data_IF_111841855489
#
_entry.id   IF_111841855489
#
_cell.length_a   1.000
_cell.length_b   1.000
_cell.length_c   1.000
_cell.angle_alpha   90.00
_cell.angle_beta   90.00
_cell.angle_gamma   90.00
#
_symmetry.space_group_name_H-M   'P 1'
#
loop_
_entity.id
_entity.type
_entity.pdbx_description
1 polymer ?
#
# COMPACT_ATOMS: atom_id res chain seq x y z
N UNK A 1 -45.71 4.12 4.17
CA UNK A 1 -45.43 4.98 3.21
C UNK A 1 -44.45 4.17 2.60
N UNK A 2 -44.39 3.70 0.84
CA UNK A 2 -44.47 2.33 0.65
C UNK A 2 -42.54 2.24 -0.21
N UNK A 3 -42.12 1.26 0.19
CA UNK A 3 -40.48 0.92 -0.33
C UNK A 3 -40.59 0.57 -1.96
N UNK A 4 -39.58 0.93 -2.37
CA UNK A 4 -39.27 1.09 -3.78
C UNK A 4 -38.51 -0.15 -4.15
N UNK A 5 -38.88 -1.55 -4.44
CA UNK A 5 -37.52 -3.12 -4.95
C UNK A 5 -37.48 -2.61 -6.27
N UNK A 6 -36.47 -2.35 -6.40
CA UNK A 6 -35.81 -2.21 -8.44
C UNK A 6 -35.58 -3.21 -8.52
N UNK A 7 -35.84 -4.67 -9.35
CA UNK A 7 -35.61 -5.77 -9.82
C UNK A 7 -35.26 -5.32 -10.89
N UNK A 8 -33.98 -6.09 -10.85
CA UNK A 8 -33.26 -5.78 -12.49
C UNK A 8 -33.60 -7.48 -13.44
N UNK A 9 -34.12 -6.79 -14.06
CA UNK A 9 -34.01 -8.28 -14.74
C UNK A 9 -32.85 -8.19 -15.94
N UNK A 10 -32.73 -9.54 -15.85
CA UNK A 10 -31.30 -10.39 -16.65
C UNK A 10 -32.29 -10.42 -18.32
N UNK A 11 -32.14 -10.14 -19.48
CA UNK A 11 -31.90 -10.24 -20.09
C UNK A 11 -30.94 -11.55 -21.18
N UNK A 12 -31.52 -12.32 -20.98
CA UNK A 12 -30.63 -13.27 -21.79
C UNK A 12 -31.36 -13.22 -23.41
N UNK A 13 -30.36 -12.66 -23.93
CA UNK A 13 -30.73 -13.48 -25.78
C UNK A 13 -30.38 -14.31 -26.55
N UNK A 14 -31.09 -15.54 -26.51
CA UNK A 14 -31.06 -16.62 -27.43
C UNK A 14 -30.81 -16.32 -28.49
N UNK A 15 -29.91 -16.11 -29.85
CA UNK A 15 -30.21 -16.37 -30.91
C UNK A 15 -30.46 -17.46 -31.55
N UNK A 16 -31.63 -17.96 -31.91
CA UNK A 16 -31.94 -19.08 -32.79
C UNK A 16 -31.89 -18.93 -34.20
N UNK A 17 -30.67 -19.48 -34.79
CA UNK A 17 -30.76 -19.42 -36.55
C UNK A 17 -31.39 -20.55 -36.92
N UNK A 18 -32.38 -20.68 -37.88
CA UNK A 18 -32.90 -21.97 -38.82
C UNK A 18 -32.43 -22.07 -39.76
N UNK A 19 -32.03 -23.03 -39.94
CA UNK A 19 -31.10 -24.00 -41.21
C UNK A 19 -31.63 -23.84 -42.35
N UNK A 20 -30.73 -23.55 -43.22
CA UNK A 20 -31.16 -24.14 -44.58
C UNK A 20 -30.02 -24.64 -45.29
N UNK A 21 -30.61 -25.79 -45.78
CA UNK A 21 -29.80 -26.78 -46.69
C UNK A 21 -28.96 -26.42 -48.09
N UNK A 22 -28.17 -27.05 -48.06
CA UNK A 22 -27.17 -26.37 -49.31
C UNK A 22 -25.72 -27.15 -49.39
N UNK A 23 -25.22 -28.46 -49.36
CA UNK A 23 -24.17 -29.44 -49.45
C UNK A 23 -23.00 -28.68 -50.04
N UNK A 24 -21.99 -28.47 -49.68
CA UNK A 24 -20.77 -28.96 -50.60
C UNK A 24 -18.97 -29.06 -49.68
N UNK A 25 -18.74 -29.99 -49.92
CA UNK A 25 -17.39 -30.04 -49.33
C UNK A 25 -16.75 -29.47 -48.15
N UNK A 26 -15.82 -30.36 -47.20
CA UNK A 26 -15.26 -29.90 -45.91
C UNK A 26 -13.76 -29.26 -46.36
N UNK A 27 -13.81 -28.36 -45.57
CA UNK A 27 -12.46 -28.00 -45.42
C UNK A 27 -12.62 -27.70 -43.69
N UNK A 28 -12.05 -28.46 -42.88
CA UNK A 28 -11.82 -28.45 -41.19
C UNK A 28 -11.29 -26.45 -40.74
N UNK A 29 -12.45 -25.89 -40.51
CA UNK A 29 -12.12 -24.66 -40.25
C UNK A 29 -12.08 -25.03 -38.44
N UNK A 30 -11.06 -24.83 -37.88
CA UNK A 30 -10.74 -24.91 -36.41
C UNK A 30 -11.34 -24.03 -35.90
N UNK A 31 -12.74 -24.15 -34.99
CA UNK A 31 -13.55 -22.35 -34.70
C UNK A 31 -11.97 -21.70 -33.74
N UNK A 32 -11.64 -20.49 -34.13
CA UNK A 32 -10.91 -19.80 -33.34
C UNK A 32 -12.18 -19.16 -32.34
N UNK A 33 -11.85 -19.59 -30.89
CA UNK A 33 -13.10 -19.14 -30.02
C UNK A 33 -12.11 -17.56 -29.90
N UNK A 34 -12.91 -16.96 -29.95
CA UNK A 34 -12.58 -15.03 -29.43
C UNK A 34 -11.74 -15.25 -27.90
N UNK A 35 -11.23 -14.33 -27.93
CA UNK A 35 -10.24 -14.00 -26.37
C UNK A 35 -12.02 -13.41 -25.31
N UNK A 36 -11.56 -14.34 -24.11
CA UNK A 36 -13.27 -13.80 -23.23
C UNK A 36 -12.70 -12.65 -22.97
N UNK A 37 -12.80 -11.00 -22.93
CA UNK A 37 -12.60 -9.68 -22.61
C UNK A 37 -13.47 -9.71 -21.35
N UNK A 38 -12.80 -10.19 -19.74
CA UNK A 38 -13.63 -9.73 -18.92
C UNK A 38 -13.75 -7.96 -18.59
N UNK A 39 -15.00 -7.90 -19.36
CA UNK A 39 -15.80 -6.38 -19.09
C UNK A 39 -15.66 -6.13 -17.95
N UNK A 40 -15.20 -4.79 -17.09
CA UNK A 40 -14.89 -4.35 -15.98
C UNK A 40 -16.43 -3.54 -15.58
N UNK A 41 -17.34 -4.25 -15.36
CA UNK A 41 -18.52 -3.30 -14.30
C UNK A 41 -17.84 -2.94 -13.46
N UNK A 42 -17.26 -1.66 -13.59
CA UNK A 42 -16.55 -0.96 -12.35
C UNK A 42 -15.93 0.72 -12.78
N UNK A 43 -16.98 1.35 -11.76
CA UNK A 43 -16.16 3.08 -12.46
C UNK A 43 -14.45 2.80 -12.65
N UNK A 44 -14.86 3.41 -13.86
CA UNK A 44 -13.96 4.45 -14.65
C UNK A 44 -12.41 4.20 -14.76
N UNK A 45 -11.86 2.57 -14.83
CA UNK A 45 -10.39 2.32 -14.57
C UNK A 45 -10.46 2.20 -15.81
N UNK A 46 -9.74 3.37 -16.86
CA UNK A 46 -9.50 3.55 -18.11
C UNK A 46 -8.23 2.88 -18.06
N UNK A 47 -7.78 1.64 -18.98
CA UNK A 47 -6.43 1.46 -19.11
C UNK A 47 -6.72 -0.36 -20.12
N UNK A 48 -5.87 -0.96 -20.94
CA UNK A 48 -5.88 -2.05 -21.63
C UNK A 48 -6.15 -2.94 -20.84
N UNK A 49 -7.45 -4.27 -21.29
CA UNK A 49 -7.79 -5.11 -20.51
C UNK A 49 -6.82 -6.08 -20.06
N UNK A 50 -6.78 -6.85 -18.70
CA UNK A 50 -6.48 -8.01 -18.46
C UNK A 50 -7.04 -9.53 -19.70
N UNK A 51 -6.06 -9.88 -20.24
CA UNK A 51 -6.96 -11.02 -21.64
C UNK A 51 -6.54 -12.12 -20.57
N UNK A 52 -7.49 -12.89 -20.74
CA UNK A 52 -7.42 -14.25 -20.59
C UNK A 52 -7.87 -15.19 -21.69
N UNK A 53 -7.02 -16.04 -22.18
CA UNK A 53 -7.19 -16.71 -23.13
C UNK A 53 -7.03 -18.22 -22.54
N UNK A 54 -8.33 -18.71 -22.91
CA UNK A 54 -8.02 -20.67 -22.73
C UNK A 54 -7.75 -20.97 -24.24
N UNK A 55 -6.51 -21.65 -23.93
CA UNK A 55 -5.94 -22.37 -24.63
C UNK A 55 -6.29 -24.23 -24.85
N UNK A 56 -6.84 -24.26 -25.83
CA UNK A 56 -7.40 -25.74 -25.63
C UNK A 56 -6.62 -26.91 -25.66
N UNK A 57 -5.57 -26.63 -26.04
CA UNK A 57 -3.99 -27.47 -26.07
C UNK A 57 -3.59 -27.68 -24.60
N UNK A 58 -3.80 -27.37 -23.60
CA UNK A 58 -3.06 -27.13 -22.56
C UNK A 58 -4.28 -28.05 -21.81
N UNK A 59 -3.40 -29.17 -21.10
CA UNK A 59 -3.91 -30.08 -20.46
C UNK A 59 -4.29 -29.18 -18.88
N UNK A 60 -5.41 -29.06 -18.23
CA UNK A 60 -5.32 -28.60 -16.95
C UNK A 60 -5.29 -29.79 -15.82
N UNK A 61 -4.53 -29.33 -15.10
CA UNK A 61 -4.89 -30.16 -13.59
C UNK A 61 -6.87 -29.50 -12.64
N UNK A 62 -6.65 -30.70 -11.97
CA UNK A 62 -8.03 -30.29 -11.31
C UNK A 62 -7.16 -30.59 -9.43
N UNK A 63 -7.89 -29.57 -8.68
CA UNK A 63 -7.91 -29.56 -7.26
C UNK A 63 -8.66 -30.73 -6.82
N UNK A 64 -8.53 -31.29 -5.61
CA UNK A 64 -9.84 -32.69 -5.18
C UNK A 64 -10.80 -31.86 -4.10
N UNK A 65 -9.34 -30.51 -3.83
CA UNK A 65 -10.28 -29.85 -2.11
C UNK A 65 -9.94 -28.48 -2.76
N UNK A 66 -10.63 -27.27 -2.08
CA UNK A 66 -10.14 -25.97 -1.80
C UNK A 66 -8.76 -25.83 -0.84
N UNK A 67 -7.69 -24.84 -1.35
CA UNK A 67 -6.28 -24.87 -0.74
C UNK A 67 -6.97 -23.17 -0.10
N UNK A 68 -5.97 -23.27 0.80
CA UNK A 68 -5.83 -21.87 1.44
C UNK A 68 -5.07 -22.08 2.56
N UNK A 69 -4.97 -20.92 3.36
CA UNK A 69 -3.88 -20.83 4.71
C UNK A 69 -3.77 -21.73 5.59
N UNK A 70 -2.49 -22.49 5.69
CA UNK A 70 -2.59 -24.14 6.49
C UNK A 70 -2.52 -24.65 5.92
N UNK A 71 -2.82 -25.16 4.75
CA UNK A 71 -2.75 -26.13 3.85
C UNK A 71 -1.38 -26.44 3.35
N UNK A 72 -0.76 -27.92 3.05
CA UNK A 72 0.62 -28.01 2.58
C UNK A 72 0.54 -29.01 1.53
N UNK A 73 1.41 -29.55 0.74
CA UNK A 73 1.73 -30.28 -0.17
C UNK A 73 2.06 -29.79 -1.68
N UNK A 74 1.93 -30.89 -3.06
CA UNK A 74 2.23 -30.34 -4.33
C UNK A 74 1.23 -29.58 -5.05
N UNK A 75 -0.61 -29.62 -4.37
CA UNK A 75 -1.48 -28.34 -5.04
C UNK A 75 -1.24 -27.32 -4.52
N UNK A 76 -0.41 -27.12 -3.08
CA UNK A 76 0.27 -25.65 -2.91
C UNK A 76 1.96 -25.39 -3.79
N UNK A 77 2.21 -26.02 -3.86
CA UNK A 77 3.57 -26.20 -4.53
C UNK A 77 3.07 -25.82 -5.82
N UNK A 78 2.34 -26.55 -6.54
CA UNK A 78 1.92 -25.76 -8.03
C UNK A 78 1.24 -24.51 -8.05
N UNK A 79 0.60 -24.12 -7.33
CA UNK A 79 0.08 -23.11 -6.98
C UNK A 79 0.96 -21.90 -6.94
N UNK A 80 1.98 -22.25 -6.37
CA UNK A 80 2.94 -21.31 -5.70
C UNK A 80 4.13 -21.19 -6.95
N UNK A 81 4.08 -22.01 -7.88
CA UNK A 81 4.73 -22.31 -9.24
C UNK A 81 3.71 -21.15 -10.46
N UNK A 82 2.52 -21.71 -9.94
CA UNK A 82 1.74 -20.92 -11.27
C UNK A 82 1.53 -19.52 -10.67
N UNK A 83 1.21 -19.15 -9.98
CA UNK A 83 0.97 -17.45 -8.80
C UNK A 83 2.54 -16.69 -9.34
N UNK A 84 3.76 -17.62 -9.34
CA UNK A 84 5.05 -16.91 -9.42
C UNK A 84 4.89 -16.67 -10.99
N UNK A 85 4.97 -17.39 -12.09
CA UNK A 85 4.62 -17.30 -13.37
C UNK A 85 3.97 -16.45 -13.93
N UNK A 86 2.83 -16.10 -13.52
CA UNK A 86 1.99 -14.84 -13.27
C UNK A 86 2.80 -13.64 -13.01
N UNK A 87 3.88 -13.87 -11.97
CA UNK A 87 4.13 -12.19 -11.91
C UNK A 87 3.92 -12.18 -10.33
N UNK A 88 3.22 -12.99 -9.72
CA UNK A 88 2.77 -12.51 -7.99
C UNK A 88 3.49 -13.12 -6.93
N UNK A 89 3.70 -12.77 -6.21
CA UNK A 89 4.65 -12.80 -4.78
C UNK A 89 4.45 -13.76 -3.83
N UNK A 90 4.18 -15.32 -4.30
CA UNK A 90 3.52 -16.28 -2.82
C UNK A 90 4.47 -16.46 -1.97
N UNK A 91 5.91 -15.98 -2.24
CA UNK A 91 6.69 -15.84 -1.55
C UNK A 91 7.71 -17.21 -1.61
N UNK A 92 8.15 -18.02 -0.91
CA UNK A 92 8.86 -19.38 -1.45
C UNK A 92 8.19 -20.64 -1.66
N UNK A 93 8.84 -21.07 -3.17
CA UNK A 93 8.00 -22.76 -3.67
C UNK A 93 8.05 -23.45 -2.83
N UNK A 94 7.62 -23.31 -1.68
CA UNK A 94 7.75 -24.76 -0.35
C UNK A 94 6.94 -25.80 -0.06
N UNK A 95 5.35 -25.39 -1.15
CA UNK A 95 4.25 -25.66 -0.87
C UNK A 95 3.41 -26.30 0.43
N UNK A 96 4.01 -24.64 1.45
CA UNK A 96 3.03 -24.61 2.33
C UNK A 96 2.24 -23.10 2.32
N UNK A 97 1.21 -23.03 2.16
CA UNK A 97 0.21 -22.05 1.93
C UNK A 97 0.31 -21.06 3.66
N UNK A 98 1.61 -20.02 3.69
CA UNK A 98 1.37 -19.43 4.45
C UNK A 98 0.90 -17.66 3.93
N UNK A 99 1.32 -16.90 4.55
CA UNK A 99 0.94 -15.26 4.86
C UNK A 99 0.74 -14.64 3.49
N UNK A 100 2.22 -15.18 2.82
CA UNK A 100 2.92 -14.64 1.27
C UNK A 100 2.16 -15.03 0.20
N UNK A 101 1.81 -16.67 0.21
CA UNK A 101 0.82 -17.55 -0.75
C UNK A 101 -0.68 -16.69 -0.06
N UNK A 102 -1.34 -16.69 0.30
CA UNK A 102 -2.31 -16.12 1.00
C UNK A 102 -2.30 -14.36 0.41
N UNK A 103 -1.70 -13.84 0.34
CA UNK A 103 -1.89 -12.49 0.21
C UNK A 103 -1.40 -12.50 -1.43
N UNK A 104 -0.59 -13.28 -2.16
CA UNK A 104 -0.57 -13.28 -3.52
C UNK A 104 -1.86 -13.81 -4.34
N UNK A 105 -3.05 -14.73 -3.65
CA UNK A 105 -4.09 -15.31 -4.01
C UNK A 105 -5.27 -13.92 -4.06
N UNK A 106 -5.06 -13.11 -3.06
CA UNK A 106 -5.84 -11.94 -2.65
C UNK A 106 -5.74 -10.68 -3.97
N UNK A 107 -4.55 -10.54 -4.12
CA UNK A 107 -3.68 -10.37 -5.31
C UNK A 107 -4.69 -10.41 -6.34
N UNK A 108 -4.84 -11.66 -6.63
CA UNK A 108 -4.84 -12.38 -8.12
C UNK A 108 -6.54 -12.18 -8.28
N UNK A 109 -7.32 -12.69 -6.94
CA UNK A 109 -8.77 -12.65 -6.93
C UNK A 109 -8.99 -10.97 -7.25
N UNK A 110 -8.50 -10.01 -7.01
CA UNK A 110 -8.70 -8.70 -6.86
C UNK A 110 -8.36 -8.70 -8.15
N UNK A 111 -7.03 -8.46 -8.78
CA UNK A 111 -6.67 -7.97 -10.11
C UNK A 111 -7.11 -8.74 -11.07
N UNK A 112 -7.46 -9.99 -11.00
CA UNK A 112 -7.97 -11.18 -12.39
C UNK A 112 -9.15 -11.42 -12.45
N UNK A 113 -10.00 -12.11 -10.70
CA UNK A 113 -11.11 -12.35 -11.14
C UNK A 113 -11.82 -10.89 -10.89
N UNK A 114 -11.66 -10.16 -10.22
CA UNK A 114 -12.51 -8.59 -10.30
C UNK A 114 -13.14 -8.92 -8.91
N UNK A 115 -12.73 -9.65 -7.77
CA UNK A 115 -13.25 -9.77 -6.79
C UNK A 115 -13.55 -8.37 -6.29
N UNK A 116 -14.72 -7.86 -5.58
CA UNK A 116 -14.60 -7.01 -4.56
C UNK A 116 -13.79 -6.96 -3.46
N UNK A 117 -12.79 -5.93 -2.64
CA UNK A 117 -11.65 -6.44 -1.80
C UNK A 117 -12.26 -6.92 -0.70
N UNK A 118 -13.41 -6.34 -0.31
CA UNK A 118 -13.92 -7.54 1.16
C UNK A 118 -14.18 -8.70 0.77
N UNK A 119 -14.74 -9.04 -0.32
CA UNK A 119 -15.01 -10.44 -0.33
C UNK A 119 -13.72 -11.22 -1.04
N UNK A 120 -12.55 -10.71 -1.14
CA UNK A 120 -11.57 -12.04 -1.53
C UNK A 120 -11.14 -12.65 -0.27
N UNK A 121 -11.21 -14.06 -0.84
CA UNK A 121 -11.39 -15.02 0.17
C UNK A 121 -9.66 -15.40 1.13
N UNK A 122 -8.69 -15.18 -0.33
CA UNK A 122 -7.50 -15.73 -0.05
C UNK A 122 -7.76 -17.53 -0.34
N UNK A 123 -8.08 -18.03 -0.81
CA UNK A 123 -9.33 -19.25 -0.63
C UNK A 123 -9.24 -19.70 -2.51
N UNK A 124 -8.23 -20.54 -2.82
CA UNK A 124 -8.11 -21.08 -4.32
C UNK A 124 -9.50 -22.26 -4.75
N UNK A 125 -9.99 -22.33 -4.87
CA UNK A 125 -11.28 -23.02 -5.51
C UNK A 125 -10.81 -24.15 -6.89
N UNK A 126 -11.41 -25.13 -6.85
CA UNK A 126 -11.08 -25.79 -8.31
C UNK A 126 -11.39 -24.74 -9.52
N UNK A 127 -12.29 -23.77 -9.89
CA UNK A 127 -13.18 -23.16 -10.58
C UNK A 127 -11.93 -22.23 -10.86
N UNK A 128 -11.35 -21.59 -9.55
CA UNK A 128 -10.46 -20.31 -9.74
C UNK A 128 -9.04 -20.68 -10.47
N UNK A 129 -8.61 -22.18 -9.88
CA UNK A 129 -7.29 -23.30 -10.16
C UNK A 129 -7.70 -23.34 -11.92
N UNK A 130 -8.87 -23.63 -12.72
CA UNK A 130 -8.96 -23.71 -13.94
C UNK A 130 -8.62 -22.73 -14.49
N UNK A 131 -9.16 -21.72 -14.14
CA UNK A 131 -8.72 -20.55 -14.76
C UNK A 131 -7.24 -19.56 -14.61
N UNK A 132 -6.78 -20.03 -13.57
CA UNK A 132 -5.62 -19.52 -13.16
C UNK A 132 -4.18 -20.42 -14.37
N UNK A 133 -4.49 -21.93 -15.07
CA UNK A 133 -3.77 -22.29 -15.56
C UNK A 133 -4.11 -21.65 -17.34
N UNK A 134 -4.82 -20.77 -17.38
CA UNK A 134 -5.16 -20.67 -18.81
C UNK A 134 -3.99 -19.46 -18.98
N UNK A 135 -3.88 -19.07 -20.59
CA UNK A 135 -3.04 -17.83 -20.98
C UNK A 135 -3.14 -16.59 -20.36
N UNK A 136 -2.83 -16.04 -19.04
CA UNK A 136 -3.35 -14.96 -18.39
C UNK A 136 -2.35 -13.55 -18.78
N UNK A 137 -2.69 -12.46 -19.62
CA UNK A 137 -1.78 -11.56 -20.22
C UNK A 137 -2.60 -10.01 -19.48
N UNK A 138 -1.42 -9.68 -18.63
CA UNK A 138 -1.61 -8.30 -17.82
C UNK A 138 -1.05 -7.21 -18.06
N UNK A 139 -1.52 -6.18 -19.05
CA UNK A 139 -0.56 -4.88 -19.16
C UNK A 139 -0.84 -4.42 -18.12
N UNK A 140 0.24 -3.20 -18.12
CA UNK A 140 0.32 -1.91 -17.54
C UNK A 140 -1.25 -1.12 -18.10
N UNK A 141 -2.07 -0.39 -17.11
CA UNK A 141 -3.04 0.93 -17.17
C UNK A 141 -2.38 2.29 -17.78
N UNK A 142 -1.32 2.17 -17.66
CA UNK A 142 -0.27 2.77 -18.03
C UNK A 142 1.08 3.20 -18.73
N UNK A 143 1.00 2.16 -19.95
CA UNK A 143 2.47 1.75 -20.82
C UNK A 143 3.09 3.27 -20.87
N UNK A 144 4.70 2.86 -20.32
CA UNK A 144 6.01 3.64 -20.88
C UNK A 144 6.37 3.53 -21.70
N UNK A 145 7.67 4.06 -22.19
CA UNK A 145 8.46 4.09 -23.23
C UNK A 145 9.22 2.61 -22.90
N UNK A 146 9.55 1.97 -24.16
CA UNK A 146 10.49 0.42 -23.71
C UNK A 146 11.89 1.19 -23.35
N UNK A 147 12.10 0.23 -23.01
CA UNK A 147 13.49 -0.24 -21.79
C UNK A 147 12.88 0.75 -20.55
N UNK A 148 11.69 1.11 -19.88
CA UNK A 148 11.47 1.71 -18.51
C UNK A 148 11.41 1.00 -18.01
N UNK A 149 11.58 1.13 -16.09
CA UNK A 149 10.53 0.65 -15.52
C UNK A 149 9.41 1.57 -14.45
N UNK A 150 7.99 1.02 -14.44
CA UNK A 150 7.30 2.09 -13.32
C UNK A 150 6.47 1.11 -12.77
N UNK A 151 5.93 1.94 -11.62
CA UNK A 151 4.97 1.50 -10.93
C UNK A 151 3.72 1.42 -11.09
N UNK A 152 2.88 0.94 -10.57
CA UNK A 152 1.24 1.27 -10.96
C UNK A 152 0.87 0.52 -9.14
N UNK A 153 0.13 1.70 -8.75
CA UNK A 153 -0.45 1.28 -7.41
C UNK A 153 -1.88 1.64 -7.61
N UNK A 154 -2.65 0.38 -7.39
CA UNK A 154 -4.22 0.50 -7.15
C UNK A 154 -4.49 0.16 -5.66
N UNK A 155 -4.94 1.48 -5.39
CA UNK A 155 -5.78 2.00 -4.18
C UNK A 155 -6.73 0.71 -4.18
N UNK A 156 -7.70 1.14 -5.18
CA UNK A 156 -9.18 0.71 -4.23
C UNK A 156 -9.28 -0.68 -4.12
N UNK A 157 -8.44 -1.53 -4.81
CA UNK A 157 -7.80 -3.20 -5.37
C UNK A 157 -7.08 -3.53 -4.47
N UNK A 158 -6.10 -2.75 -3.75
CA UNK A 158 -4.93 -2.44 -3.07
C UNK A 158 -4.16 -3.67 -3.78
N UNK A 159 -4.05 -3.41 -4.33
CA UNK A 159 -2.50 -4.10 -5.18
C UNK A 159 -1.60 -3.14 -5.63
N UNK A 160 -0.42 -3.71 -5.91
CA UNK A 160 1.11 -3.15 -6.43
C UNK A 160 1.26 -3.82 -7.66
N UNK A 161 1.43 -3.17 -8.59
CA UNK A 161 2.50 -3.77 -9.96
C UNK A 161 3.84 -3.19 -10.55
N UNK A 162 4.69 -3.77 -9.98
CA UNK A 162 6.15 -3.61 -10.89
C UNK A 162 6.36 -3.93 -12.21
N UNK A 163 6.43 -2.60 -13.40
CA UNK A 163 6.02 -3.06 -14.69
C UNK A 163 7.86 -3.02 -15.09
N UNK A 164 8.36 -3.35 -15.87
CA UNK A 164 9.25 -3.48 -16.77
C UNK A 164 9.47 -4.15 -17.77
N UNK A 165 9.39 -2.73 -18.98
CA UNK A 165 9.36 -2.19 -20.41
C UNK A 165 7.98 -3.03 -20.72
N UNK A 166 6.70 -2.57 -19.82
CA UNK A 166 5.61 -3.01 -19.79
C UNK A 166 5.20 -4.46 -19.53
N UNK A 167 6.16 -5.62 -19.19
CA UNK A 167 5.77 -6.64 -18.40
C UNK A 167 5.47 -6.65 -17.16
N UNK A 168 4.55 -7.32 -15.89
CA UNK A 168 5.10 -7.50 -14.58
C UNK A 168 6.05 -8.30 -14.13
N UNK A 169 6.84 -7.78 -13.87
CA UNK A 169 7.70 -8.18 -12.88
C UNK A 169 7.39 -8.74 -11.15
N UNK A 170 6.56 -7.54 -10.74
CA UNK A 170 6.00 -8.00 -9.30
C UNK A 170 4.74 -7.75 -9.49
N UNK A 171 3.70 -8.26 -8.63
CA UNK A 171 2.38 -8.37 -8.60
C UNK A 171 2.15 -8.49 -6.57
N UNK A 172 2.11 -7.24 -6.47
CA UNK A 172 1.64 -7.57 -4.85
C UNK A 172 0.29 -7.12 -4.46
N UNK A 173 -0.08 -7.64 -3.29
CA UNK A 173 -0.98 -7.55 -2.55
C UNK A 173 -0.48 -6.39 -1.36
N UNK A 174 -1.43 -5.04 -0.92
CA UNK A 174 -0.69 -3.80 -0.50
C UNK A 174 -1.88 -3.33 0.54
N UNK A 175 -1.55 -2.72 1.60
CA UNK A 175 -2.19 -2.27 2.38
C UNK A 175 -1.95 -0.92 2.54
N UNK A 176 -2.94 0.31 2.39
CA UNK A 176 -2.68 1.71 2.06
C UNK A 176 -3.36 2.30 3.47
N UNK A 177 -3.55 3.93 3.03
CA UNK A 177 -4.35 4.57 4.05
C UNK A 177 -5.54 3.99 4.28
N UNK A 178 -5.97 4.09 5.84
CA UNK A 178 -7.16 3.22 6.59
C UNK A 178 -7.96 4.33 5.68
N UNK A 179 -9.46 3.80 5.71
CA UNK A 179 -10.54 4.31 5.03
C UNK A 179 -11.89 3.69 5.86
N UNK A 180 -12.87 4.74 5.98
CA UNK A 180 -13.82 4.36 6.52
C UNK A 180 -14.85 3.37 5.17
N UNK A 181 -15.64 3.15 6.20
CA UNK A 181 -16.77 2.41 5.16
C UNK A 181 -17.43 2.80 4.53
N UNK A 182 -17.80 4.13 3.79
CA UNK A 182 -18.08 5.09 2.69
C UNK A 182 -16.95 5.28 1.85
N UNK A 183 -15.25 4.82 2.22
CA UNK A 183 -14.29 4.84 0.81
C UNK A 183 -13.54 6.16 1.37
N UNK A 184 -14.14 7.15 2.19
CA UNK A 184 -13.46 8.50 2.40
C UNK A 184 -11.91 7.75 3.40
N UNK A 185 -11.06 8.83 3.43
CA UNK A 185 -9.82 8.69 4.16
C UNK A 185 -10.46 8.69 5.96
N UNK A 186 -10.20 7.88 6.71
CA UNK A 186 -10.32 7.54 8.46
C UNK A 186 -9.13 8.83 8.97
N UNK A 187 -10.08 9.86 9.42
CA UNK A 187 -8.93 10.38 10.54
C UNK A 187 -8.41 9.90 11.68
N UNK A 188 -6.90 10.45 11.76
CA UNK A 188 -6.37 9.68 12.96
C UNK A 188 -5.65 10.91 14.19
N UNK A 189 -5.11 10.52 15.22
CA UNK A 189 -4.83 11.82 15.79
C UNK A 189 -3.47 11.15 16.64
N UNK A 190 -2.87 11.62 16.94
CA UNK A 190 -1.26 10.55 17.82
C UNK A 190 -0.71 11.75 18.39
N UNK A 191 -0.24 11.06 19.70
CA UNK A 191 0.93 11.78 20.32
C UNK A 191 2.66 11.40 19.86
N UNK A 192 3.41 12.37 18.86
CA UNK A 192 4.14 11.91 18.29
C UNK A 192 5.62 12.84 18.92
N UNK A 193 6.03 11.73 18.83
CA UNK A 193 7.93 12.44 19.41
C UNK A 193 8.35 12.34 18.51
N UNK A 194 9.38 13.57 18.27
CA UNK A 194 10.18 13.75 17.05
C UNK A 194 11.57 13.92 17.53
N UNK A 195 12.80 13.46 17.30
CA UNK A 195 13.92 13.55 17.87
C UNK A 195 15.11 14.69 16.89
N UNK A 196 14.22 14.43 15.46
CA UNK A 196 15.27 15.56 14.31
C UNK A 196 14.12 16.62 13.94
N UNK A 197 14.53 17.73 13.29
CA UNK A 197 13.92 18.47 12.88
C UNK A 197 13.29 18.67 11.94
N UNK A 198 13.31 19.86 11.71
CA UNK A 198 12.32 19.56 9.49
C UNK A 198 13.26 19.09 8.59
N UNK A 199 14.64 19.37 9.15
CA UNK A 199 15.75 19.10 7.88
C UNK A 199 16.61 18.45 8.41
N UNK A 200 15.55 17.16 9.44
CA UNK A 200 16.64 15.97 9.34
C UNK A 200 17.49 16.12 10.48
N UNK A 201 18.05 17.62 10.93
CA UNK A 201 19.57 17.48 12.35
C UNK A 201 18.38 17.02 13.22
N UNK A 202 19.63 16.63 14.28
CA UNK A 202 19.21 15.82 15.61
C UNK A 202 18.59 17.39 16.51
N UNK A 203 17.64 16.72 17.27
CA UNK A 203 17.13 17.73 18.25
C UNK A 203 17.63 17.57 19.39
N UNK A 204 18.17 18.66 20.35
CA UNK A 204 19.19 18.62 21.86
C UNK A 204 18.40 17.74 22.47
N UNK A 205 17.08 17.82 22.37
CA UNK A 205 15.78 17.42 23.04
C UNK A 205 14.46 16.83 22.16
N UNK A 206 14.37 16.09 22.32
CA UNK A 206 13.10 14.99 21.74
C UNK A 206 11.71 15.99 21.84
N UNK A 207 10.64 16.37 20.94
CA UNK A 207 9.86 17.16 21.00
C UNK A 207 8.75 16.31 20.79
N UNK A 208 7.31 16.06 21.56
CA UNK A 208 6.58 15.35 21.60
C UNK A 208 5.29 16.64 21.28
N UNK A 209 4.09 16.29 20.50
CA UNK A 209 3.50 17.19 19.70
C UNK A 209 2.27 16.39 19.49
N UNK A 210 0.48 16.20 19.70
CA UNK A 210 -0.30 16.24 19.07
C UNK A 210 -0.33 16.42 17.31
N UNK A 211 -0.39 15.68 16.68
CA UNK A 211 -0.66 15.53 15.49
C UNK A 211 -1.51 14.79 14.75
N UNK A 212 -2.97 15.43 14.19
CA UNK A 212 -3.87 14.79 13.35
C UNK A 212 -3.85 15.17 11.94
N UNK A 213 -4.17 13.86 11.56
CA UNK A 213 -4.22 14.01 9.60
C UNK A 213 -5.15 13.24 9.22
N UNK A 214 -5.29 13.16 8.09
CA UNK A 214 -6.50 11.98 7.18
C UNK A 214 -5.16 10.93 6.93
N UNK A 215 -5.53 9.50 6.98
CA UNK A 215 -5.20 8.19 6.61
C UNK A 215 -5.32 8.03 4.96
N UNK A 216 -4.57 9.63 3.68
CA UNK A 216 -4.69 9.36 2.69
C UNK A 216 -3.83 8.75 2.05
N UNK A 217 -4.00 7.99 1.22
CA UNK A 217 -2.78 7.51 0.21
C UNK A 217 -3.19 8.46 -1.04
N UNK A 218 -2.56 9.46 -1.44
CA UNK A 218 -2.95 10.41 -2.57
C UNK A 218 -2.82 9.54 -4.04
N UNK A 219 -3.72 9.44 -4.85
CA UNK A 219 -3.62 9.80 -6.42
C UNK A 219 -2.98 10.93 -6.85
N UNK A 220 -2.60 10.50 -7.79
CA UNK A 220 -1.44 11.06 -8.99
C UNK A 220 -0.71 10.05 -9.70
N UNK A 221 0.23 11.41 -10.56
CA UNK A 221 1.29 10.55 -11.00
C UNK A 221 2.84 11.58 -9.92
N UNK A 222 3.71 10.53 -9.79
CA UNK A 222 4.61 10.38 -9.33
C UNK A 222 6.05 9.74 -9.66
N UNK A 223 6.81 10.04 -9.00
CA UNK A 223 8.41 9.70 -8.90
C UNK A 223 9.00 9.05 -7.97
N UNK A 224 9.62 8.18 -8.23
CA UNK A 224 10.82 7.35 -6.76
C UNK A 224 11.85 8.38 -6.54
N UNK A 225 11.46 9.24 -5.72
CA UNK A 225 12.91 10.23 -4.84
C UNK A 225 13.71 10.14 -4.12
N UNK A 226 13.51 9.26 -2.93
CA UNK A 226 14.31 8.46 -2.44
C UNK A 226 14.33 7.33 -1.73
N UNK A 227 14.95 6.64 -0.74
CA UNK A 227 15.12 5.04 -0.18
C UNK A 227 15.60 5.27 0.96
N UNK A 228 15.39 4.16 1.61
CA UNK A 228 16.51 4.28 2.91
C UNK A 228 16.60 2.88 2.99
N UNK A 229 18.12 2.14 3.20
CA UNK A 229 17.73 0.42 3.59
C UNK A 229 17.77 0.20 4.41
N UNK A 230 17.16 -0.62 5.07
CA UNK A 230 17.08 -1.61 6.43
C UNK A 230 15.72 -0.68 7.01
N UNK A 231 15.44 -0.48 8.42
CA UNK A 231 14.50 -0.37 9.03
C UNK A 231 14.60 0.91 9.68
N UNK A 232 13.98 2.04 9.06
CA UNK A 232 13.59 2.99 9.48
C UNK A 232 12.63 3.67 10.63
N UNK A 233 13.29 3.91 11.69
CA UNK A 233 12.10 4.22 12.34
C UNK A 233 11.47 5.70 12.54
N UNK A 234 10.65 6.09 12.28
CA UNK A 234 9.69 7.57 12.74
C UNK A 234 8.50 7.40 13.50
N UNK A 235 8.65 9.05 13.58
CA UNK A 235 7.24 9.09 14.48
C UNK A 235 6.00 8.18 14.25
N UNK A 236 5.19 7.87 13.36
CA UNK A 236 4.65 7.16 12.79
C UNK A 236 5.15 5.65 13.13
N UNK A 237 5.83 5.14 13.73
CA UNK A 237 6.67 3.73 13.62
C UNK A 237 7.46 2.94 12.56
N UNK A 238 8.03 1.86 12.78
CA UNK A 238 8.89 1.34 12.08
C UNK A 238 8.19 0.83 10.07
N UNK A 239 9.41 1.28 9.53
CA UNK A 239 9.40 1.02 7.71
C UNK A 239 10.55 0.08 7.36
N UNK A 240 10.50 -1.47 6.91
CA UNK A 240 11.35 -1.63 6.19
C UNK A 240 11.78 -1.60 4.63
N UNK A 241 12.74 -0.58 4.53
CA UNK A 241 13.47 -0.55 3.34
C UNK A 241 12.52 0.56 2.49
N UNK A 242 11.84 1.34 3.31
CA UNK A 242 10.94 2.37 2.76
C UNK A 242 11.49 2.81 0.80
N UNK A 243 10.72 2.99 -0.05
CA UNK A 243 10.85 4.21 -0.98
C UNK A 243 10.13 5.26 -1.21
N UNK A 244 10.11 6.32 -1.24
CA UNK A 244 9.45 7.50 -1.08
C UNK A 244 9.30 7.71 -2.22
N UNK A 245 7.75 7.83 -2.75
CA UNK A 245 7.28 8.81 -4.03
C UNK A 245 6.59 10.15 -3.85
N UNK A 246 6.23 10.50 -2.52
CA UNK A 246 5.52 11.71 -2.61
C UNK A 246 5.56 11.86 -1.09
N UNK A 247 6.25 13.13 -0.73
CA UNK A 247 6.86 13.66 0.61
C UNK A 247 7.11 12.51 1.30
N UNK A 248 6.60 12.15 2.27
CA UNK A 248 6.55 11.38 3.66
C UNK A 248 5.79 9.96 2.99
N UNK A 249 5.31 9.68 1.76
CA UNK A 249 4.51 8.22 1.83
C UNK A 249 5.58 7.63 0.92
N UNK A 250 5.42 6.68 1.20
CA UNK A 250 6.38 5.78 1.06
C UNK A 250 5.97 3.91 0.67
N UNK A 251 6.43 3.02 -0.24
CA UNK A 251 6.57 1.93 -0.15
C UNK A 251 7.36 0.92 0.84
N UNK A 252 6.78 0.22 1.16
CA UNK A 252 7.86 -0.36 2.40
C UNK A 252 7.04 -0.87 3.15
N UNK A 253 8.14 -2.40 3.75
CA UNK A 253 7.98 -3.20 4.70
C UNK A 253 6.96 -3.71 5.35
N UNK A 254 5.98 -3.76 5.63
CA UNK A 254 5.45 -4.18 7.23
C UNK A 254 5.17 -5.23 8.07
N UNK A 255 4.94 -5.74 9.27
CA UNK A 255 4.81 -7.01 9.97
C UNK A 255 3.28 -7.34 9.45
N UNK A 256 2.56 -6.63 9.20
CA UNK A 256 0.98 -6.36 8.86
C UNK A 256 0.58 -6.05 7.93
N UNK A 257 0.10 -6.04 6.58
CA UNK A 257 -0.58 -6.38 5.41
C UNK A 257 -1.90 -7.05 5.18
N UNK A 258 -2.88 -6.47 6.09
CA UNK A 258 -4.03 -7.01 6.37
C UNK A 258 -4.87 -6.81 4.45
N UNK A 259 -5.77 -7.55 4.41
CA UNK A 259 -6.68 -7.24 3.25
C UNK A 259 -7.45 -6.15 3.06
N UNK A 260 -7.58 -5.13 4.08
CA UNK A 260 -8.03 -3.64 4.46
C UNK A 260 -7.21 -2.89 4.33
N UNK A 261 -7.34 -1.58 3.81
CA UNK A 261 -6.30 -0.72 4.34
C UNK A 261 -6.11 -0.53 5.55
N UNK A 262 -4.96 -0.26 5.84
CA UNK A 262 -4.45 0.16 7.41
C UNK A 262 -3.22 0.42 7.71
N UNK A 263 -2.95 1.88 6.96
CA UNK A 263 -1.82 2.98 7.47
C UNK A 263 -2.14 3.89 7.23
N UNK A 264 -2.05 5.20 7.65
CA UNK A 264 -1.43 6.41 7.52
C UNK A 264 -1.54 6.97 6.36
N UNK A 265 -1.57 6.72 5.44
CA UNK A 265 -1.14 6.60 3.99
C UNK A 265 0.22 5.95 2.80
N UNK A 266 1.32 5.42 4.29
CA UNK A 266 2.01 4.51 3.45
C UNK A 266 1.23 3.20 2.89
N UNK A 267 2.11 3.21 1.21
CA UNK A 267 1.91 1.72 1.32
C UNK A 267 2.74 0.58 1.91
N UNK A 268 2.05 -0.36 2.84
CA UNK A 268 2.66 -1.48 2.89
C UNK A 268 3.00 -2.69 2.04
N UNK A 269 4.06 -3.22 1.97
CA UNK A 269 3.91 -4.64 1.42
C UNK A 269 5.09 -5.53 2.57
N UNK A 270 4.49 -6.70 2.06
CA UNK A 270 4.75 -7.66 3.35
C UNK A 270 6.64 -7.98 3.16
N UNK A 271 7.30 -7.51 4.04
CA UNK A 271 8.12 -7.99 5.21
C UNK A 271 9.24 -8.41 3.57
N UNK A 272 9.15 -9.31 3.14
CA UNK A 272 9.76 -10.78 2.22
C UNK A 272 10.30 -9.98 0.64
N UNK A 273 9.00 -9.24 0.61
CA UNK A 273 8.63 -8.61 -0.90
C UNK A 273 9.47 -7.39 -0.64
N UNK A 274 9.19 -6.63 0.18
CA UNK A 274 10.48 -5.21 0.27
C UNK A 274 11.65 -5.34 1.01
N UNK A 275 11.86 -6.20 1.03
CA UNK A 275 13.61 -7.28 1.03
C UNK A 275 13.93 -6.56 -0.79
N UNK A 276 13.61 -7.35 -1.76
CA UNK A 276 13.83 -6.98 -3.14
C UNK A 276 13.20 -5.60 -3.65
N UNK A 277 12.14 -5.42 -3.21
CA UNK A 277 11.54 -3.83 -3.90
C UNK A 277 12.22 -3.21 -4.44
N UNK A 278 13.26 -2.69 -3.27
CA UNK A 278 14.29 -1.50 -3.59
C UNK A 278 15.46 -1.75 -4.83
N UNK A 279 15.48 -2.83 -5.54
CA UNK A 279 16.10 -3.29 -6.38
C UNK A 279 15.59 -3.47 -7.61
N UNK A 280 14.44 -3.47 -7.72
CA UNK A 280 13.50 -3.28 -8.56
C UNK A 280 13.02 -2.61 -9.45
N UNK A 281 13.41 -1.25 -8.25
CA UNK A 281 13.12 0.45 -8.65
C UNK A 281 14.29 1.56 -8.59
N UNK A 282 14.25 2.15 -9.00
CA UNK A 282 15.29 3.61 -9.37
C UNK A 282 14.77 4.35 -8.37
N UNK A 283 15.52 6.09 -8.27
CA UNK A 283 14.95 7.14 -8.46
C UNK A 283 14.64 8.06 -9.52
N UNK A 284 13.61 8.57 -9.74
CA UNK A 284 12.85 8.83 -10.78
C UNK A 284 12.23 7.88 -11.91
N UNK A 285 11.89 6.57 -11.83
CA UNK A 285 10.74 5.82 -12.26
C UNK A 285 9.81 6.14 -11.98
N UNK A 286 8.81 6.34 -12.54
CA UNK A 286 7.64 6.81 -12.78
C UNK A 286 6.65 5.95 -11.40
N UNK A 287 5.61 6.66 -10.87
CA UNK A 287 4.82 5.90 -9.97
C UNK A 287 3.63 6.48 -10.26
N UNK A 288 2.34 5.55 -10.85
CA UNK A 288 0.82 5.73 -10.90
C UNK A 288 0.08 5.63 -10.24
N UNK A 289 -0.79 6.25 -9.43
CA UNK A 289 -1.50 5.50 -8.27
C UNK A 289 -3.06 5.99 -8.50
N UNK A 290 -3.80 5.29 -8.60
CA UNK A 290 -5.00 4.98 -8.90
C UNK A 290 -5.40 5.43 -7.41
N UNK A 291 -5.75 6.92 -6.76
CA UNK A 291 -6.21 6.65 -5.37
C UNK A 291 -7.67 6.09 -4.80
N UNK A 292 -7.75 6.77 -3.70
CA UNK A 292 -9.16 5.71 -3.10
C UNK A 292 -10.46 5.83 -3.58
N UNK A 293 -10.53 7.42 -4.36
CA UNK A 293 -11.84 7.27 -5.52
C UNK A 293 -12.01 6.88 -6.77
N UNK A 294 -10.84 6.09 -6.82
CA UNK A 294 -10.44 5.35 -8.18
C UNK A 294 -10.70 6.22 -9.67
N UNK A 295 -10.70 7.43 -9.45
CA UNK A 295 -9.65 8.54 -10.38
C UNK A 295 -8.77 7.27 -10.95
N UNK A 296 -8.51 8.25 -12.08
CA UNK A 296 -7.37 8.11 -13.02
C UNK A 296 -6.14 9.07 -12.73
N UNK A 297 -4.86 8.48 -12.49
CA UNK A 297 -4.15 9.20 -12.02
C UNK A 297 -4.11 10.85 -12.78
N UNK A 298 -4.35 11.18 -13.99
CA UNK A 298 -4.34 12.23 -14.91
C UNK A 298 -5.13 13.05 -14.10
N UNK A 299 -6.39 12.84 -13.45
CA UNK A 299 -7.15 13.49 -13.24
C UNK A 299 -6.70 14.34 -11.55
N UNK A 300 -6.32 13.50 -10.84
CA UNK A 300 -5.67 14.55 -9.41
C UNK A 300 -5.02 16.08 -10.13
N UNK A 301 -5.62 16.57 -9.61
CA UNK A 301 -4.71 18.31 -9.54
C UNK A 301 -3.40 17.78 -8.24
N UNK A 302 -2.65 18.98 -8.25
CA UNK A 302 -1.45 19.22 -7.57
C UNK A 302 -1.76 19.01 -6.20
N UNK A 303 -3.00 19.67 -5.52
CA UNK A 303 -3.17 19.63 -4.82
C UNK A 303 -4.28 18.68 -3.11
N UNK A 304 -4.82 17.89 -4.62
CA UNK A 304 -5.24 16.40 -4.39
C UNK A 304 -4.13 15.30 -4.16
N UNK A 305 -2.88 15.42 -4.89
CA UNK A 305 -2.04 14.93 -4.47
C UNK A 305 -1.00 14.70 -3.23
N UNK A 306 -1.47 16.13 -2.53
CA UNK A 306 -0.51 16.01 -1.55
C UNK A 306 -0.90 15.03 -0.68
N UNK A 307 -0.07 14.71 0.38
CA UNK A 307 -0.15 13.91 1.66
C UNK A 307 -0.98 14.87 2.94
N UNK A 308 -1.99 14.56 3.50
CA UNK A 308 -2.52 15.62 4.84
C UNK A 308 -1.52 15.24 5.88
N UNK A 309 -0.15 14.75 5.48
CA UNK A 309 0.32 14.43 6.80
C UNK A 309 1.74 15.29 6.49
N UNK A 310 2.51 16.42 7.22
CA UNK A 310 3.75 17.06 7.30
C UNK A 310 4.24 17.13 5.97
N UNK A 311 3.84 18.26 5.25
CA UNK A 311 4.08 18.60 3.89
C UNK A 311 4.02 20.53 4.59
N UNK A 312 4.53 20.52 3.65
CA UNK A 312 4.40 22.21 3.70
C UNK A 312 3.47 22.70 2.23
N UNK A 313 2.58 23.22 1.95
CA UNK A 313 1.62 23.45 0.70
C UNK A 313 2.50 24.69 0.08
N UNK A 314 2.48 23.78 -1.33
CA UNK A 314 3.93 24.70 -2.28
C UNK A 314 2.93 25.94 -2.74
N UNK A 315 1.64 25.87 -3.04
CA UNK A 315 0.64 26.69 -3.32
C UNK A 315 0.30 27.41 -1.89
N UNK A 316 0.83 27.85 -1.00
CA UNK A 316 0.52 28.54 0.43
C UNK A 316 1.39 29.55 -0.19
N UNK A 317 0.75 30.79 -0.25
CA UNK A 317 1.26 32.00 -0.72
C UNK A 317 1.85 32.54 0.93
N UNK A 318 3.47 32.86 1.23
CA UNK A 318 3.83 32.78 2.53
C UNK A 318 3.31 34.37 2.77
N UNK A 319 1.73 34.65 3.40
CA UNK A 319 1.99 35.84 3.76
C UNK A 319 2.68 35.83 5.26
N UNK A 320 3.88 36.40 4.63
CA UNK A 320 5.03 37.00 5.46
C UNK A 320 4.04 38.17 6.02
N UNK A 321 3.27 37.83 7.70
CA UNK A 321 2.85 38.76 8.71
C UNK A 321 3.96 39.30 8.88
N UNK A 322 3.82 41.00 8.38
CA UNK A 322 5.09 41.51 8.35
C UNK A 322 4.25 42.30 10.05
N UNK A 323 5.44 41.40 10.90
CA UNK A 323 5.25 41.80 12.35
C UNK A 323 5.38 43.16 12.66
N UNK A 324 4.42 44.33 12.24
CA UNK A 324 4.64 45.65 12.63
C UNK A 324 5.02 45.63 14.23
N UNK A 325 6.73 45.90 14.22
CA UNK A 325 7.28 46.23 15.78
C UNK A 325 6.84 47.60 16.16
N UNK A 326 5.79 47.95 17.12
CA UNK A 326 5.38 48.85 17.33
C UNK A 326 6.50 49.33 18.30
N UNK A 327 6.91 50.68 18.19
CA UNK A 327 7.89 51.52 18.52
C UNK A 327 8.23 50.67 20.01
N UNK A 328 9.53 50.87 20.47
CA UNK A 328 9.45 50.56 22.27
C UNK A 328 8.74 52.16 23.09
N UNK A 329 7.59 51.91 23.16
CA UNK A 329 7.40 52.77 24.57
C UNK A 329 8.15 52.87 25.73
N UNK A 330 9.14 53.97 25.61
CA UNK A 330 9.98 54.59 26.63
C UNK A 330 9.10 54.70 28.13
N UNK A 331 9.02 52.83 28.78
CA UNK A 331 8.76 53.42 30.29
C UNK A 331 9.68 54.20 30.62
N UNK A 332 9.58 54.94 31.87
CA UNK A 332 10.41 56.00 32.73
C UNK A 332 11.29 55.30 33.27
N UNK A 333 12.42 55.49 33.90
CA UNK A 333 13.07 54.04 34.74
C UNK A 333 12.63 54.72 36.23
N UNK A 334 12.40 53.40 37.24
CA UNK A 334 12.12 53.64 38.46
C UNK A 334 13.07 53.70 39.01
N UNK A 335 13.05 55.46 39.98
CA UNK A 335 14.08 55.78 41.15
C UNK A 335 14.35 54.35 42.05
N UNK A 336 15.28 54.27 42.13
CA UNK A 336 16.06 52.92 43.40
C UNK A 336 16.68 53.73 44.78
N UNK A 337 15.59 53.72 45.20
CA UNK A 337 15.74 53.92 46.62
C UNK A 337 16.21 52.47 47.46
N UNK A 338 17.75 52.38 47.93
CA UNK A 338 18.68 51.17 48.31
C UNK A 338 18.01 51.17 49.60
N UNK A 339 17.77 50.17 50.58
CA UNK A 339 17.74 49.44 51.52
C UNK A 339 19.01 49.27 52.16
N UNK A 340 18.83 49.30 53.61
CA UNK A 340 20.55 49.05 54.62
C UNK A 340 20.62 47.31 54.62
N UNK A 341 21.43 46.82 54.85
CA UNK A 341 21.64 45.79 55.36
C UNK A 341 21.28 45.06 56.57
N UNK A 342 20.46 43.93 56.41
CA UNK A 342 19.95 43.05 57.25
C UNK A 342 21.28 41.64 57.12
N UNK A 343 21.19 41.27 58.82
CA UNK A 343 22.55 39.75 58.32
C UNK A 343 22.03 38.80 58.57
N UNK A 344 22.74 37.87 58.41
CA UNK A 344 22.56 36.71 58.27
C UNK A 344 22.36 35.47 59.47
N UNK A 345 21.59 34.69 60.11
CA UNK A 345 21.84 33.61 60.71
C UNK A 345 22.22 32.46 60.00
N UNK A 346 22.94 31.78 61.03
CA UNK A 346 24.09 30.64 60.34
C UNK A 346 23.17 29.18 60.05
N UNK A 347 24.43 28.37 58.88
CA UNK A 347 24.41 27.36 58.78
C UNK A 347 23.71 26.21 59.83
N UNK A 348 23.50 25.12 59.19
CA UNK A 348 22.80 23.99 59.40
C UNK A 348 23.20 22.89 58.63
N UNK A 349 24.24 21.85 59.13
CA UNK A 349 25.03 21.12 57.95
C UNK A 349 24.12 19.85 58.63
N UNK A 350 23.18 18.89 57.64
CA UNK A 350 23.13 17.58 57.84
C UNK A 350 23.89 16.87 56.55
N UNK A 351 24.65 15.46 57.50
CA UNK A 351 25.47 14.55 56.60
C UNK A 351 24.25 13.76 55.91
N UNK A 352 25.08 13.11 54.70
CA UNK A 352 24.55 12.79 53.55
C UNK A 352 24.75 10.78 54.20
N UNK A 353 23.72 9.80 54.46
CA UNK A 353 23.87 8.65 54.99
C UNK A 353 24.12 8.26 53.20
N UNK A 354 25.24 7.22 52.64
CA UNK A 354 25.13 6.73 51.71
C UNK A 354 24.53 5.04 52.10
N UNK A 355 24.05 4.87 51.19
CA UNK A 355 23.46 3.24 51.13
C UNK A 355 23.36 2.92 49.79
N UNK A 356 24.49 1.98 50.39
CA UNK A 356 24.65 1.01 48.99
C UNK A 356 23.82 0.22 48.84
N UNK A 357 23.45 -0.27 47.62
CA UNK A 357 22.58 -1.36 47.37
C UNK A 357 22.99 -2.68 46.77
N UNK A 358 23.35 -3.99 46.63
CA UNK A 358 24.15 -4.68 45.61
C UNK A 358 23.46 -5.23 44.44
N UNK A 359 24.69 -5.70 43.82
CA UNK A 359 23.79 -5.64 41.98
C UNK A 359 23.93 -6.99 42.52
N UNK A 360 22.96 -7.51 41.27
CA UNK A 360 22.17 -9.05 40.90
C UNK A 360 22.67 -9.88 40.23
N UNK A 361 23.10 -11.32 40.28
CA UNK A 361 24.21 -12.25 39.98
C UNK A 361 23.69 -12.78 39.16
N UNK A 362 24.06 -12.72 38.20
CA UNK A 362 23.74 -13.83 37.07
C UNK A 362 23.56 -15.55 37.01
N UNK A 363 22.93 -15.58 36.87
CA UNK A 363 22.36 -17.80 36.53
C UNK A 363 22.75 -17.76 35.15
N UNK A 364 23.43 -18.41 34.29
CA UNK A 364 23.09 -19.42 33.49
C UNK A 364 22.10 -20.35 33.95
N UNK A 365 21.50 -20.92 33.24
CA UNK A 365 20.86 -22.03 32.61
C UNK A 365 20.86 -22.42 31.37
N UNK A 366 21.46 -23.42 31.05
CA UNK A 366 21.40 -24.32 29.78
C UNK A 366 20.22 -25.41 30.16
N UNK A 367 19.63 -25.49 29.38
CA UNK A 367 19.12 -26.73 28.47
C UNK A 367 18.29 -26.59 27.50
N UNK A 368 18.02 -27.56 26.56
CA UNK A 368 17.65 -28.83 25.59
C UNK A 368 16.94 -27.87 24.37
#
# INVERSE_FOLDING_TARGET
MPAVAGAGVLAVVIVAGLSGRGGATSADTVPTTAPVAVAATGVGLTGPPIVVDTDPGIVKTALTHSIAKGNAGDDVKALQQRLTALGFAPGPIDGSFGSGTQQAVWAYEKLILKTPRANATGRVTNDMWQVMQDRITIPPRRPTAAGTTHVEIYVPEQVLIVFNNNVPELIAHISTGVQNPDGTPQKWCDTLTYDTGPNGEPLTEPVTKQECADAKTPGGIFHFTRRYDGKRTGPLGGMMNPVYFNYGIAVHGADNVPLAPASHGCVRLNQKIATVFPSMVKKGDLVYVWGQDGKDPEQYSRRDSLPSFNYADPDATTTTASTTTLPPTTVPAPTTTKPAPTTLPATTTISATTTTSPAPTSTSALFG
#
